data_IF_064243580953
#
_entry.id   IF_064243580953
#
_cell.length_a   1.000
_cell.length_b   1.000
_cell.length_c   1.000
_cell.angle_alpha   90.00
_cell.angle_beta   90.00
_cell.angle_gamma   90.00
#
_symmetry.space_group_name_H-M   'P 1'
#
loop_
_entity.id
_entity.type
_entity.pdbx_description
1 polymer ?
#
# COMPACT_ATOMS: atom_id res chain seq x y z
N UNK A 1 -19.13 2.85 -18.71
CA UNK A 1 -18.41 3.96 -18.59
C UNK A 1 -17.25 4.06 -19.42
N UNK A 2 -16.83 4.97 -20.11
CA UNK A 2 -15.38 5.00 -20.40
C UNK A 2 -14.60 5.47 -19.65
N UNK A 3 -12.89 5.12 -19.45
CA UNK A 3 -11.70 4.96 -18.48
C UNK A 3 -11.01 6.27 -19.37
N UNK A 4 -10.50 5.77 -20.66
CA UNK A 4 -9.49 6.38 -21.14
C UNK A 4 -9.68 8.40 -20.98
N UNK A 5 -9.02 8.90 -20.68
CA UNK A 5 -8.33 10.20 -20.05
C UNK A 5 -8.98 10.53 -18.98
N UNK A 6 -8.93 9.96 -18.28
CA UNK A 6 -9.74 10.08 -16.58
C UNK A 6 -9.02 9.68 -15.74
N UNK A 7 -7.93 8.58 -15.18
CA UNK A 7 -7.16 8.15 -14.72
C UNK A 7 -5.83 8.20 -14.91
N UNK A 8 -5.14 8.32 -14.16
CA UNK A 8 -3.58 7.95 -14.72
C UNK A 8 -2.84 7.50 -13.69
N UNK A 9 -1.79 6.65 -13.72
CA UNK A 9 -0.64 6.56 -13.05
C UNK A 9 0.62 7.34 -12.31
N UNK A 10 0.58 7.97 -11.43
CA UNK A 10 1.41 8.86 -11.23
C UNK A 10 2.66 9.03 -10.45
N UNK A 11 2.36 7.37 -9.85
CA UNK A 11 3.89 7.19 -9.08
C UNK A 11 3.87 5.91 -8.88
N UNK A 12 4.70 5.22 -8.73
CA UNK A 12 5.20 3.44 -8.03
C UNK A 12 6.28 3.50 -7.11
N UNK A 13 6.13 2.67 -6.70
CA UNK A 13 7.13 2.29 -5.26
C UNK A 13 7.08 0.84 -5.53
N UNK A 14 8.24 0.29 -4.93
CA UNK A 14 9.06 -0.91 -4.85
C UNK A 14 10.13 -1.18 -3.72
N UNK A 15 9.83 -2.45 -3.39
CA UNK A 15 11.28 -2.85 -2.12
C UNK A 15 12.11 -3.64 -2.73
N UNK A 16 13.28 -4.32 -2.25
CA UNK A 16 13.72 -5.06 -2.35
C UNK A 16 13.27 -6.78 -2.89
N UNK A 17 13.20 -7.21 -3.84
CA UNK A 17 13.28 -8.92 -3.79
C UNK A 17 13.82 -9.73 -3.63
N UNK A 18 13.19 -11.16 -3.14
CA UNK A 18 13.89 -12.38 -2.92
C UNK A 18 13.80 -12.55 -1.55
N UNK A 19 14.84 -13.26 -0.94
CA UNK A 19 15.08 -13.44 0.72
C UNK A 19 15.44 -12.17 1.32
N UNK A 20 14.84 -10.96 1.53
CA UNK A 20 15.26 -10.22 2.71
C UNK A 20 14.85 -10.57 4.22
N UNK A 21 16.38 -10.81 5.07
CA UNK A 21 15.96 -11.32 6.35
C UNK A 21 15.54 -9.74 7.01
N UNK A 22 15.18 -10.39 7.95
CA UNK A 22 14.57 -8.82 9.34
C UNK A 22 13.17 -7.98 8.62
N UNK A 23 12.88 -8.48 7.97
CA UNK A 23 11.72 -7.72 7.15
C UNK A 23 10.43 -8.35 7.60
N UNK A 24 9.51 -7.62 7.73
CA UNK A 24 8.14 -7.99 7.58
C UNK A 24 7.34 -7.70 6.56
N UNK A 25 6.29 -8.97 6.21
CA UNK A 25 5.30 -8.36 5.06
C UNK A 25 4.48 -6.95 5.52
N UNK A 26 4.22 -6.54 6.34
CA UNK A 26 4.07 -5.18 6.98
C UNK A 26 5.16 -4.12 6.37
N UNK A 27 6.44 -4.45 6.94
CA UNK A 27 6.98 -3.56 6.47
C UNK A 27 7.61 -3.27 4.85
N UNK A 28 7.43 -4.46 4.04
CA UNK A 28 7.02 -4.25 2.83
C UNK A 28 6.05 -3.28 2.15
N UNK A 29 4.59 -3.62 2.69
CA UNK A 29 3.64 -2.61 1.97
C UNK A 29 4.10 -0.80 2.65
N UNK A 30 4.10 -1.33 3.72
CA UNK A 30 4.89 0.47 4.32
C UNK A 30 5.71 0.90 3.79
N UNK A 31 7.01 0.37 2.90
CA UNK A 31 7.54 0.97 2.10
C UNK A 31 7.37 0.96 1.19
N UNK A 32 6.49 0.53 0.12
CA UNK A 32 6.81 0.14 -1.37
C UNK A 32 5.13 1.60 -1.45
N UNK A 33 4.26 1.55 -0.34
CA UNK A 33 3.50 2.51 -0.86
C UNK A 33 4.13 4.18 -0.35
N UNK A 34 5.23 4.19 0.99
CA UNK A 34 5.73 5.42 1.00
C UNK A 34 6.73 5.86 -0.43
N UNK A 35 6.83 4.55 -0.46
CA UNK A 35 7.83 4.83 -2.17
C UNK A 35 6.86 5.76 -3.09
N UNK A 36 5.65 4.91 -3.51
CA UNK A 36 4.95 5.05 -4.39
C UNK A 36 4.23 6.65 -4.02
N UNK A 37 3.89 7.18 -3.12
CA UNK A 37 3.69 8.08 -2.79
C UNK A 37 4.38 9.62 -2.84
N UNK A 38 5.76 9.25 -2.74
CA UNK A 38 7.00 10.71 -2.73
C UNK A 38 7.21 10.27 -4.07
N UNK A 39 7.09 8.88 -5.06
CA UNK A 39 7.50 9.00 -6.67
C UNK A 39 6.20 10.24 -7.70
N UNK A 40 4.69 10.16 -6.51
CA UNK A 40 3.93 10.70 -7.34
C UNK A 40 3.90 12.43 -6.74
N UNK A 41 4.89 12.42 -5.66
CA UNK A 41 4.92 14.28 -5.52
C UNK A 41 3.61 14.21 -4.43
N UNK A 42 2.83 13.61 -4.00
CA UNK A 42 1.72 13.66 -3.22
C UNK A 42 2.35 13.70 -2.08
N UNK A 43 1.62 14.32 -1.04
CA UNK A 43 1.14 14.40 0.59
C UNK A 43 0.11 13.23 0.93
N UNK A 44 0.31 12.56 2.25
CA UNK A 44 0.12 11.46 3.11
C UNK A 44 -1.79 12.44 2.96
N UNK A 45 -2.15 13.82 2.98
CA UNK A 45 -3.52 13.99 2.91
C UNK A 45 -3.95 14.25 1.34
N UNK A 46 -3.56 13.99 0.46
CA UNK A 46 -4.09 13.93 -1.01
C UNK A 46 -4.22 11.84 -0.78
N UNK A 47 -3.99 11.68 -0.20
CA UNK A 47 -4.65 10.23 -0.45
C UNK A 47 -6.14 9.93 0.05
N UNK A 48 -7.64 9.87 -0.61
CA UNK A 48 -8.67 9.53 -0.13
C UNK A 48 -8.70 7.95 -0.26
N UNK A 49 -8.03 6.93 -0.76
CA UNK A 49 -8.36 5.76 -0.61
C UNK A 49 -6.83 4.65 -0.60
N UNK A 50 -7.16 3.78 0.28
CA UNK A 50 -5.85 2.77 -0.09
C UNK A 50 -6.82 1.32 -0.43
N UNK A 51 -6.49 0.87 -1.74
CA UNK A 51 -6.69 -0.44 -1.96
C UNK A 51 -5.82 -1.66 -1.93
N UNK A 52 -6.12 -2.53 -1.11
CA UNK A 52 -5.10 -3.76 -0.75
C UNK A 52 -5.36 -4.83 -1.64
N UNK A 53 -4.66 -5.19 -2.77
CA UNK A 53 -4.93 -6.06 -3.34
C UNK A 53 -3.94 -7.51 -3.72
N UNK A 54 -5.22 -8.98 -2.93
CA UNK A 54 -4.34 -10.17 -2.80
C UNK A 54 -3.77 -10.17 -1.29
N UNK A 55 -4.82 -10.79 -0.28
CA UNK A 55 -4.11 -11.10 0.74
C UNK A 55 -3.64 -12.30 0.70
N UNK A 56 -2.15 -12.48 1.66
CA UNK A 56 -1.21 -13.81 1.83
C UNK A 56 -1.18 -13.52 3.31
N UNK A 57 -1.00 -14.93 4.06
CA UNK A 57 -1.14 -15.29 5.12
C UNK A 57 0.35 -14.44 5.90
N UNK A 58 0.65 -13.65 6.44
CA UNK A 58 1.83 -13.18 6.96
C UNK A 58 2.42 -14.36 7.85
N UNK A 59 4.28 -14.03 7.78
CA UNK A 59 4.69 -15.05 9.12
C UNK A 59 4.37 -15.12 10.11
N UNK A 60 4.51 -16.28 10.95
CA UNK A 60 4.35 -16.24 11.89
C UNK A 60 4.79 -16.09 13.18
N UNK A 61 3.86 -14.99 13.80
CA UNK A 61 4.53 -14.02 14.67
C UNK A 61 3.96 -12.52 14.11
N UNK A 62 4.43 -12.68 13.10
CA UNK A 62 3.78 -10.96 12.35
C UNK A 62 1.75 -10.49 12.27
N UNK A 63 2.07 -9.15 12.94
CA UNK A 63 0.39 -8.69 12.40
C UNK A 63 0.32 -9.33 10.93
N UNK A 64 -1.41 -8.86 11.00
CA UNK A 64 -1.62 -9.34 9.63
C UNK A 64 -2.05 -8.14 8.55
N UNK A 65 -1.32 -7.79 7.78
CA UNK A 65 -0.82 -6.47 6.91
C UNK A 65 -2.05 -6.30 5.95
N UNK A 66 -3.31 -5.98 7.00
CA UNK A 66 -4.41 -5.07 6.79
C UNK A 66 -4.53 -3.96 6.35
N UNK A 67 -5.18 -3.63 5.28
CA UNK A 67 -5.17 -2.08 4.41
C UNK A 67 -5.48 -1.07 6.12
N UNK A 68 -6.75 -0.91 7.02
CA UNK A 68 -6.53 -0.22 8.02
C UNK A 68 -5.23 -0.36 9.04
N UNK A 69 -4.78 -1.56 9.23
CA UNK A 69 -2.82 -1.06 9.88
C UNK A 69 -2.04 -0.44 8.52
N UNK A 70 -1.93 -0.81 7.67
CA UNK A 70 -1.18 -0.24 6.83
C UNK A 70 -1.55 1.63 6.37
N UNK A 71 -2.75 2.17 6.96
CA UNK A 71 -3.58 3.40 6.57
C UNK A 71 -2.41 4.24 7.99
N UNK A 72 -2.98 3.20 9.48
CA UNK A 72 -2.49 3.78 10.68
C UNK A 72 -1.15 3.90 10.20
N UNK A 73 -0.11 3.11 10.28
CA UNK A 73 1.27 3.08 10.19
C UNK A 73 1.80 3.92 9.10
N UNK A 74 1.33 4.42 7.79
CA UNK A 74 1.66 5.71 7.06
C UNK A 74 1.26 6.27 7.70
N UNK A 75 0.37 6.75 8.66
CA UNK A 75 -0.55 7.82 8.78
C UNK A 75 -1.71 8.52 7.60
N UNK A 76 -1.94 7.64 7.18
CA UNK A 76 -2.86 8.08 6.01
C UNK A 76 -4.98 7.88 6.69
N UNK A 77 -5.47 8.91 6.46
CA UNK A 77 -6.78 8.93 6.92
C UNK A 77 -7.69 8.66 5.76
N UNK A 78 -7.52 7.59 4.46
CA UNK A 78 -8.73 7.78 4.10
C UNK A 78 -10.28 7.11 4.16
N UNK A 79 -10.89 7.95 2.97
CA UNK A 79 -12.32 7.90 3.28
C UNK A 79 -12.69 6.60 2.91
N UNK A 80 -11.76 5.79 2.07
CA UNK A 80 -12.42 4.55 1.58
C UNK A 80 -10.91 3.58 1.71
N UNK A 81 -11.46 2.13 2.18
CA UNK A 81 -10.34 1.08 2.64
C UNK A 81 -10.93 -0.13 2.31
N UNK A 82 -10.26 -0.96 1.38
CA UNK A 82 -10.81 -2.47 0.61
C UNK A 82 -9.17 -3.29 0.48
N UNK A 83 -9.95 -4.71 0.63
CA UNK A 83 -9.04 -5.53 0.47
C UNK A 83 -9.66 -6.32 -0.33
N UNK A 84 -9.10 -6.41 -1.62
CA UNK A 84 -9.40 -7.14 -2.18
C UNK A 84 -8.58 -8.45 -2.64
N UNK A 85 -9.46 -9.71 -2.89
CA UNK A 85 -8.64 -10.98 -3.39
C UNK A 85 -9.82 -11.65 -4.09
N UNK A 86 -9.26 -12.08 -5.11
CA UNK A 86 -10.62 -12.56 -6.10
C UNK A 86 -11.60 -13.03 -5.94
#
# INVERSE_FOLDING_TARGET
MQIRDRYAVVGVGYTPQGKVPDRTSLSFHLEATANAIADAGLKKQDIDGLISYRHFPPCPGEPDPTPQLLAQQLGLTPTYLSQDAN
#
